data_IF_850081948997
#
_entry.id   IF_850081948997
#
_cell.length_a   1.000
_cell.length_b   1.000
_cell.length_c   1.000
_cell.angle_alpha   90.00
_cell.angle_beta   90.00
_cell.angle_gamma   90.00
#
_symmetry.space_group_name_H-M   'P 1'
#
loop_
_entity.id
_entity.type
_entity.pdbx_description
1 polymer ?
#
# COMPACT_ATOMS: atom_id res chain seq x y z
N UNK A 1 0.19 3.81 -20.51
CA UNK A 1 -0.86 5.35 -20.76
C UNK A 1 -0.04 5.46 -21.82
N UNK A 2 0.59 6.25 -22.21
CA UNK A 2 0.76 7.10 -23.87
C UNK A 2 0.14 6.37 -25.00
N UNK A 3 0.37 4.74 -25.57
CA UNK A 3 -0.43 4.26 -26.34
C UNK A 3 -1.96 4.80 -25.93
N UNK A 4 -2.52 4.52 -24.67
CA UNK A 4 -4.18 4.90 -24.61
C UNK A 4 -4.68 5.92 -25.35
N UNK A 5 -3.44 7.23 -24.81
CA UNK A 5 -3.52 8.73 -25.09
C UNK A 5 -3.60 8.94 -26.72
N UNK A 6 -2.77 7.74 -27.56
CA UNK A 6 -2.65 7.98 -28.92
C UNK A 6 -4.15 7.43 -29.95
N UNK A 7 -4.65 6.35 -28.65
CA UNK A 7 -5.68 5.74 -29.57
C UNK A 7 -7.06 5.87 -28.81
N UNK A 8 -7.18 6.65 -28.04
CA UNK A 8 -8.92 6.97 -27.43
C UNK A 8 -8.45 8.30 -27.43
N UNK A 9 -9.70 9.41 -28.22
CA UNK A 9 -9.52 10.82 -27.55
C UNK A 9 -10.11 11.37 -26.50
N UNK A 10 -9.58 11.82 -26.07
CA UNK A 10 -9.62 12.29 -24.36
C UNK A 10 -10.82 12.86 -23.75
N UNK A 11 -11.51 12.71 -24.47
CA UNK A 11 -13.21 12.96 -24.01
C UNK A 11 -13.64 11.83 -23.74
N UNK A 12 -13.56 10.66 -24.47
CA UNK A 12 -13.97 8.79 -23.77
C UNK A 12 -13.28 8.57 -22.66
N UNK A 13 -11.95 8.54 -22.50
CA UNK A 13 -11.38 8.46 -21.64
C UNK A 13 -12.21 8.81 -20.18
N UNK A 14 -12.90 10.45 -20.09
CA UNK A 14 -13.66 10.29 -19.17
C UNK A 14 -14.30 9.75 -18.96
N UNK A 15 -15.37 8.85 -19.16
CA UNK A 15 -16.57 8.06 -19.13
C UNK A 15 -16.25 6.85 -18.89
N UNK A 16 -14.84 6.08 -19.56
CA UNK A 16 -14.48 4.72 -19.11
C UNK A 16 -13.51 4.56 -18.48
N UNK A 17 -13.30 5.26 -17.35
CA UNK A 17 -12.25 5.40 -16.53
C UNK A 17 -12.01 4.12 -15.87
N UNK A 18 -12.63 3.09 -15.29
CA UNK A 18 -12.62 2.10 -14.74
C UNK A 18 -12.24 0.45 -15.81
N UNK A 19 -12.55 1.22 -16.87
CA UNK A 19 -12.51 -0.28 -18.01
C UNK A 19 -11.44 0.32 -18.83
N UNK A 20 -11.02 0.99 -18.82
CA UNK A 20 -9.82 1.43 -20.03
C UNK A 20 -9.33 1.04 -21.10
N UNK A 21 -8.96 0.14 -20.64
CA UNK A 21 -7.87 -1.03 -20.83
C UNK A 21 -8.49 -1.70 -21.92
N UNK A 22 -9.64 -2.81 -21.67
CA UNK A 22 -10.96 -3.33 -22.07
C UNK A 22 -11.59 -2.29 -23.07
N UNK A 23 -11.58 -1.14 -23.10
CA UNK A 23 -12.02 -0.12 -24.04
C UNK A 23 -11.04 -0.29 -25.43
N UNK A 24 -9.99 0.17 -24.96
CA UNK A 24 -8.72 0.19 -25.77
C UNK A 24 -8.59 -1.09 -26.79
N UNK A 25 -8.97 -2.76 -25.99
CA UNK A 25 -9.01 -3.87 -26.76
C UNK A 25 -10.17 -3.80 -27.75
N UNK A 26 -11.24 -3.29 -26.93
CA UNK A 26 -12.65 -3.23 -28.09
C UNK A 26 -12.49 -2.31 -29.13
N UNK A 27 -11.65 -0.95 -29.36
CA UNK A 27 -11.79 -0.12 -30.43
C UNK A 27 -10.60 -1.09 -31.21
N UNK A 28 -9.24 -1.51 -31.17
CA UNK A 28 -8.39 -1.53 -31.42
C UNK A 28 -8.31 -3.42 -32.40
N UNK A 29 -9.13 -4.26 -31.36
CA UNK A 29 -8.95 -5.66 -32.02
C UNK A 29 -10.54 -6.00 -31.72
N UNK A 30 -11.42 -5.27 -31.50
CA UNK A 30 -12.78 -5.80 -31.06
C UNK A 30 -13.41 -6.63 -30.19
N UNK A 31 -14.43 -7.73 -30.52
CA UNK A 31 -15.05 -7.95 -28.63
C UNK A 31 -13.75 -8.94 -27.86
N UNK A 32 -13.43 -9.67 -29.01
CA UNK A 32 -12.23 -11.11 -28.65
C UNK A 32 -11.44 -10.38 -27.69
N UNK A 33 -10.53 -9.65 -28.34
CA UNK A 33 -9.69 -8.69 -27.44
C UNK A 33 -10.08 -8.14 -26.31
N UNK A 34 -11.36 -7.50 -26.38
CA UNK A 34 -11.56 -7.16 -24.85
C UNK A 34 -11.83 -7.84 -23.84
N UNK A 35 -12.49 -9.52 -24.06
CA UNK A 35 -12.59 -10.28 -23.01
C UNK A 35 -11.34 -10.55 -22.96
N UNK A 36 -10.02 -11.12 -24.03
CA UNK A 36 -8.94 -12.04 -23.11
C UNK A 36 -8.37 -10.59 -22.16
N UNK A 37 -8.09 -9.64 -22.30
CA UNK A 37 -7.52 -8.52 -21.11
C UNK A 37 -8.41 -8.02 -20.26
N UNK A 38 -9.94 -8.57 -20.46
CA UNK A 38 -10.48 -8.23 -19.10
C UNK A 38 -10.21 -9.71 -17.81
N UNK A 39 -10.13 -10.75 -18.51
CA UNK A 39 -9.64 -11.97 -18.44
C UNK A 39 -8.08 -12.18 -17.31
N UNK A 40 -7.49 -11.50 -17.94
CA UNK A 40 -5.91 -11.58 -17.91
C UNK A 40 -5.67 -10.04 -16.88
N UNK A 41 -6.54 -8.78 -16.85
CA UNK A 41 -6.79 -7.74 -15.77
C UNK A 41 -7.39 -8.91 -14.45
N UNK A 42 -7.94 -10.32 -14.45
CA UNK A 42 -8.58 -10.29 -13.09
C UNK A 42 -7.71 -11.06 -12.78
N UNK A 43 -6.72 -12.31 -13.61
CA UNK A 43 -5.78 -12.94 -13.10
C UNK A 43 -4.72 -12.25 -12.16
N UNK A 44 -3.95 -11.07 -12.98
CA UNK A 44 -3.16 -9.64 -11.99
C UNK A 44 -4.05 -9.96 -10.99
N UNK A 45 -4.94 -9.02 -10.98
CA UNK A 45 -5.40 -8.59 -9.91
C UNK A 45 -5.52 -9.69 -8.65
N UNK A 46 -6.03 -11.02 -9.27
CA UNK A 46 -6.10 -12.01 -8.00
C UNK A 46 -4.85 -12.52 -7.61
N UNK A 47 -3.52 -12.41 -8.58
CA UNK A 47 -2.09 -12.56 -8.03
C UNK A 47 -1.36 -11.60 -6.99
N UNK A 48 -2.04 -10.01 -7.38
CA UNK A 48 -1.28 -8.97 -6.59
C UNK A 48 -2.24 -9.07 -5.61
N UNK A 49 -3.15 -9.41 -4.92
CA UNK A 49 -4.35 -9.57 -3.81
C UNK A 49 -3.32 -10.77 -3.05
N UNK A 50 -2.97 -11.98 -3.49
CA UNK A 50 -2.64 -13.18 -2.93
C UNK A 50 -0.94 -12.66 -2.56
N UNK A 51 0.06 -11.87 -3.10
CA UNK A 51 1.81 -11.25 -2.74
C UNK A 51 0.99 -10.35 -1.81
N UNK A 52 -0.07 -9.83 -1.46
CA UNK A 52 -0.28 -8.73 -0.38
C UNK A 52 -0.44 -9.16 0.51
N UNK A 53 -1.46 -11.01 0.89
CA UNK A 53 -1.64 -11.59 1.82
C UNK A 53 -0.02 -12.26 2.39
N UNK A 54 0.74 -12.52 1.37
CA UNK A 54 1.82 -13.21 1.97
C UNK A 54 2.62 -12.24 2.45
N UNK A 55 2.41 -10.83 1.79
CA UNK A 55 3.49 -10.14 2.65
C UNK A 55 3.00 -9.55 3.52
N UNK A 56 1.69 -9.42 3.94
CA UNK A 56 1.59 -8.65 5.37
C UNK A 56 1.42 -9.76 6.31
N UNK A 57 1.31 -11.23 5.76
CA UNK A 57 1.70 -12.43 7.01
C UNK A 57 2.95 -12.80 7.20
N UNK A 58 4.01 -12.20 6.13
CA UNK A 58 5.62 -12.48 6.44
C UNK A 58 6.02 -11.17 7.40
N UNK A 59 5.67 -10.06 7.26
CA UNK A 59 5.47 -8.93 7.90
C UNK A 59 5.02 -8.75 9.27
N UNK A 60 4.04 -9.51 9.72
CA UNK A 60 3.37 -9.16 10.88
C UNK A 60 3.41 -10.74 11.57
N UNK A 61 3.84 -11.91 11.00
CA UNK A 61 5.00 -12.39 12.13
C UNK A 61 6.27 -12.18 12.36
N UNK A 62 7.03 -11.75 11.44
CA UNK A 62 8.61 -10.55 12.30
C UNK A 62 8.55 -9.90 13.06
N UNK A 63 7.13 -9.00 13.20
CA UNK A 63 6.76 -7.66 14.27
C UNK A 63 6.13 -8.41 15.54
N UNK A 64 5.57 -10.08 15.22
CA UNK A 64 5.49 -11.00 16.35
C UNK A 64 7.12 -11.29 17.24
N UNK A 65 8.08 -11.73 16.41
CA UNK A 65 8.95 -12.66 17.17
C UNK A 65 9.29 -11.35 17.27
N UNK A 66 9.52 -10.41 16.91
CA UNK A 66 10.56 -9.14 17.57
C UNK A 66 9.24 -8.87 18.35
N UNK A 67 8.76 -9.16 19.33
CA UNK A 67 7.60 -9.08 20.48
C UNK A 67 7.05 -7.77 20.69
N UNK A 68 6.64 -6.73 18.71
CA UNK A 68 6.42 -5.57 19.11
C UNK A 68 4.71 -6.09 19.03
N UNK A 69 4.25 -6.75 18.39
CA UNK A 69 3.00 -7.20 18.38
C UNK A 69 2.37 -8.91 19.38
N UNK A 70 1.48 -8.81 19.92
CA UNK A 70 1.25 -9.61 20.72
C UNK A 70 0.95 -11.11 20.01
N UNK A 71 1.63 -12.35 20.84
CA UNK A 71 2.17 -13.81 20.67
C UNK A 71 0.79 -14.76 19.62
N UNK A 72 -0.44 -14.24 20.24
CA UNK A 72 -1.86 -14.20 19.21
C UNK A 72 -1.72 -14.69 17.82
N UNK A 73 -0.74 -13.49 17.23
CA UNK A 73 -0.69 -13.66 15.81
C UNK A 73 0.26 -14.80 15.58
N UNK A 74 0.92 -15.46 16.49
CA UNK A 74 2.04 -16.32 15.47
C UNK A 74 1.41 -17.95 15.53
N UNK A 75 -0.56 -18.23 15.97
CA UNK A 75 -0.78 -19.33 16.17
C UNK A 75 -1.29 -20.28 14.67
N UNK A 76 -0.25 -20.81 14.08
CA UNK A 76 -0.53 -21.64 13.23
C UNK A 76 -1.28 -22.32 12.67
N UNK A 77 -2.35 -22.83 12.00
CA UNK A 77 -2.89 -24.02 11.56
C UNK A 77 -1.96 -25.18 11.44
N UNK A 78 -2.86 -26.51 11.36
CA UNK A 78 -2.20 -27.83 10.92
C UNK A 78 -1.61 -27.88 9.52
N UNK A 79 -1.97 -27.06 8.68
CA UNK A 79 -0.81 -26.50 7.15
C UNK A 79 0.11 -25.59 7.69
N UNK A 80 0.40 -25.05 8.97
CA UNK A 80 1.17 -23.84 8.81
C UNK A 80 1.77 -22.62 8.43
N UNK A 81 0.14 -22.13 8.20
CA UNK A 81 -0.43 -21.16 7.98
C UNK A 81 -0.65 -20.11 9.04
N UNK A 82 -0.15 -19.25 9.50
CA UNK A 82 -0.71 -18.16 10.33
C UNK A 82 -2.24 -17.48 10.18
N UNK A 83 -3.37 -18.46 10.18
CA UNK A 83 -4.61 -17.92 9.66
C UNK A 83 -5.03 -16.49 10.20
N UNK A 84 -4.52 -16.03 11.79
CA UNK A 84 -5.08 -15.22 12.43
C UNK A 84 -4.62 -13.89 11.92
N UNK A 85 -3.55 -13.81 11.22
CA UNK A 85 -3.15 -12.35 10.72
C UNK A 85 -3.30 -12.48 9.32
N UNK A 86 -3.97 -13.71 8.25
CA UNK A 86 -5.19 -13.69 6.71
C UNK A 86 -6.50 -12.90 7.52
N UNK A 87 -7.34 -13.35 8.61
CA UNK A 87 -8.27 -13.08 9.31
C UNK A 87 -8.37 -11.40 9.32
N UNK A 88 -7.52 -11.11 10.32
CA UNK A 88 -6.96 -9.94 10.80
C UNK A 88 -7.02 -9.43 9.47
N UNK A 89 -6.23 -9.50 8.66
CA UNK A 89 -6.04 -8.51 7.53
C UNK A 89 -7.06 -8.28 6.82
N UNK A 90 -7.85 -9.37 6.55
CA UNK A 90 -8.89 -9.99 5.47
C UNK A 90 -10.39 -8.51 5.91
N UNK A 91 -10.19 -8.84 7.39
CA UNK A 91 -11.61 -7.99 7.95
C UNK A 91 -10.82 -6.10 8.38
N UNK A 92 -9.73 -6.05 8.09
CA UNK A 92 -8.99 -4.58 7.81
C UNK A 92 -9.49 -4.23 6.80
N UNK A 93 -9.31 -5.30 5.02
CA UNK A 93 -9.27 -4.73 4.10
C UNK A 93 -10.78 -4.76 4.17
N UNK A 94 -12.29 -5.21 4.16
CA UNK A 94 -13.26 -5.36 4.08
C UNK A 94 -13.74 -3.37 4.43
N UNK A 95 -12.92 -3.40 6.44
CA UNK A 95 -13.77 -2.36 6.75
C UNK A 95 -13.16 -0.85 5.95
N UNK A 96 -11.53 -1.33 5.38
CA UNK A 96 -11.53 0.19 4.38
C UNK A 96 -12.64 0.53 3.24
N UNK A 97 -12.37 -1.13 2.36
CA UNK A 97 -13.52 -0.93 1.48
C UNK A 97 -15.31 -0.29 1.88
N UNK A 98 -15.65 -0.41 2.84
CA UNK A 98 -16.90 -0.14 3.42
C UNK A 98 -17.03 1.00 3.72
N UNK A 99 -15.69 1.51 4.35
CA UNK A 99 -15.47 3.56 4.53
C UNK A 99 -15.54 4.02 2.98
N UNK A 100 -14.88 3.52 1.91
CA UNK A 100 -14.56 4.17 1.40
C UNK A 100 -15.66 3.77 -0.02
N UNK A 101 -16.70 3.69 0.49
CA UNK A 101 -17.55 3.09 -0.33
C UNK A 101 -17.32 2.56 -1.74
N UNK A 102 -16.29 1.89 -1.73
CA UNK A 102 -16.27 1.06 -2.95
C UNK A 102 -15.34 2.17 -3.73
N UNK A 103 -15.30 2.99 -3.83
CA UNK A 103 -14.81 4.29 -4.68
C UNK A 103 -13.38 3.98 -5.05
N UNK A 104 -13.34 3.39 -6.65
CA UNK A 104 -12.06 3.28 -6.41
C UNK A 104 -10.55 4.54 -6.17
N UNK A 105 -11.03 5.69 -6.79
CA UNK A 105 -10.76 7.55 -6.73
C UNK A 105 -10.10 7.22 -5.28
N UNK A 106 -11.41 6.79 -4.44
CA UNK A 106 -10.87 6.76 -2.74
C UNK A 106 -10.20 6.00 -2.55
N UNK A 107 -9.97 4.28 -2.50
CA UNK A 107 -9.14 3.54 -2.43
C UNK A 107 -7.58 4.07 -3.16
N UNK A 108 -7.57 4.51 -4.05
CA UNK A 108 -6.30 4.90 -4.57
C UNK A 108 -5.85 6.01 -3.89
N UNK A 109 -6.51 7.27 -3.31
CA UNK A 109 -5.95 7.99 -2.59
C UNK A 109 -5.58 7.22 -1.44
N UNK A 110 -6.26 6.52 -0.57
CA UNK A 110 -5.50 5.85 0.96
C UNK A 110 -4.28 5.15 0.69
N UNK A 111 -4.55 4.43 -0.46
CA UNK A 111 -2.87 3.38 -0.69
C UNK A 111 -1.81 4.55 -1.33
N UNK A 112 -2.26 5.77 -1.38
CA UNK A 112 -1.17 6.71 -2.17
C UNK A 112 -0.48 7.33 -0.81
N UNK A 113 -1.67 8.13 0.02
CA UNK A 113 -1.16 8.42 1.84
C UNK A 113 -0.25 7.49 2.22
N UNK A 114 -0.68 6.20 2.84
CA UNK A 114 -0.56 4.96 3.11
C UNK A 114 1.61 4.62 2.58
N UNK A 115 1.27 4.58 1.07
CA UNK A 115 2.85 4.50 0.30
C UNK A 115 3.31 5.86 1.06
N UNK A 116 3.06 6.81 0.79
CA UNK A 116 4.43 7.82 0.93
C UNK A 116 4.11 8.25 2.55
N UNK A 117 3.80 7.60 3.42
CA UNK A 117 3.74 7.96 5.03
C UNK A 117 4.38 6.86 5.14
N UNK A 118 4.81 5.71 4.63
CA UNK A 118 5.72 4.41 4.84
C UNK A 118 7.31 4.72 4.63
N UNK A 119 7.28 5.32 2.80
CA UNK A 119 8.25 5.78 2.81
C UNK A 119 9.03 6.64 2.96
N UNK A 120 8.28 8.35 4.06
CA UNK A 120 8.38 8.80 4.73
C UNK A 120 9.12 8.07 5.85
N UNK A 121 8.96 7.38 6.77
CA UNK A 121 8.98 6.45 8.00
C UNK A 121 10.34 6.02 7.94
N UNK A 122 10.45 5.15 6.35
CA UNK A 122 11.78 4.53 6.43
C UNK A 122 12.67 5.27 5.67
N UNK A 123 12.32 6.57 5.03
CA UNK A 123 13.88 7.56 5.01
C UNK A 123 14.13 8.40 6.43
N UNK A 124 13.05 8.91 7.31
CA UNK A 124 13.87 9.19 9.00
C UNK A 124 14.25 8.44 9.60
N UNK A 125 13.77 7.18 9.55
CA UNK A 125 14.37 5.79 10.12
C UNK A 125 15.99 5.13 9.88
N UNK A 126 15.85 5.80 8.33
CA UNK A 126 17.57 5.39 7.31
C UNK A 126 18.10 6.62 8.15
N UNK A 127 17.73 7.39 7.97
CA UNK A 127 18.43 8.97 8.72
C UNK A 127 18.58 8.69 10.09
N UNK A 128 18.06 8.42 11.41
CA UNK A 128 18.36 8.31 12.29
C UNK A 128 19.24 7.31 12.71
N UNK A 129 19.07 6.10 11.68
CA UNK A 129 20.09 5.10 12.08
C UNK A 129 21.69 5.15 12.02
N UNK A 130 21.60 6.51 10.75
CA UNK A 130 22.74 7.33 10.01
C UNK A 130 23.29 7.92 11.70
N UNK A 131 22.52 8.80 12.02
CA UNK A 131 23.34 9.59 13.08
C UNK A 131 23.54 8.63 14.48
N UNK A 132 22.62 7.80 14.68
CA UNK A 132 22.29 6.63 15.69
C UNK A 132 23.53 6.04 16.11
N UNK A 133 23.89 5.50 14.79
CA UNK A 133 24.47 3.87 15.01
C UNK A 133 25.39 4.15 13.54
N UNK A 134 26.39 5.05 13.80
CA UNK A 134 27.70 5.05 12.82
C UNK A 134 28.64 3.85 12.57
N UNK A 135 28.79 2.82 13.71
CA UNK A 135 29.69 1.84 13.40
C UNK A 135 29.05 0.24 13.08
N UNK A 136 27.98 0.48 12.50
CA UNK A 136 26.99 -0.74 11.74
C UNK A 136 28.37 -1.12 10.13
N UNK A 137 28.35 -2.13 10.06
CA UNK A 137 28.53 -2.41 9.11
C UNK A 137 27.60 -2.06 7.97
N UNK A 138 27.88 -1.71 7.21
CA UNK A 138 26.86 -1.01 5.83
C UNK A 138 27.74 -1.51 4.70
N UNK A 139 27.10 -2.48 3.67
CA UNK A 139 27.47 -2.99 2.55
C UNK A 139 27.69 -1.57 1.96
N UNK A 140 26.61 -0.78 1.99
CA UNK A 140 26.01 0.66 0.41
C UNK A 140 26.18 1.64 1.70
N UNK A 141 27.27 2.84 1.55
CA UNK A 141 27.07 4.35 2.19
C UNK A 141 26.20 5.44 1.09
N UNK A 142 25.08 5.33 1.34
CA UNK A 142 24.38 5.89 0.84
C UNK A 142 24.40 7.78 1.25
N UNK A 143 25.03 8.96 0.99
CA UNK A 143 25.35 9.79 1.14
C UNK A 143 24.26 10.32 1.98
N UNK A 144 24.27 11.08 2.84
CA UNK A 144 23.43 11.60 4.03
C UNK A 144 22.09 12.82 3.41
N UNK A 145 22.80 13.47 1.87
CA UNK A 145 22.18 14.46 1.53
C UNK A 145 21.25 13.85 0.50
N UNK A 146 21.56 12.48 -0.21
CA UNK A 146 20.58 11.95 -1.28
C UNK A 146 19.27 11.89 -0.41
N UNK A 147 19.44 11.23 1.40
CA UNK A 147 18.06 10.71 1.45
C UNK A 147 17.50 12.19 2.14
N UNK A 148 18.10 13.10 2.71
CA UNK A 148 17.50 14.44 3.12
C UNK A 148 16.70 14.53 1.97
N UNK A 149 17.77 15.24 0.56
CA UNK A 149 16.68 15.67 -0.53
C UNK A 149 15.45 14.67 -0.90
N UNK A 150 15.20 13.45 -0.43
CA UNK A 150 14.39 12.26 -1.21
C UNK A 150 13.16 12.10 -0.28
N UNK A 151 14.09 12.40 1.40
CA UNK A 151 12.42 12.82 2.26
C UNK A 151 11.71 14.14 1.53
N UNK A 152 12.36 15.22 2.00
CA UNK A 152 12.05 16.60 1.13
C UNK A 152 11.14 16.33 0.08
N UNK A 153 11.34 15.32 -0.56
CA UNK A 153 10.27 15.50 -1.76
C UNK A 153 9.29 14.52 -1.31
N UNK A 154 8.98 13.28 -0.74
CA UNK A 154 7.94 12.69 0.04
C UNK A 154 7.19 13.87 0.84
N UNK A 155 7.70 14.46 1.28
CA UNK A 155 6.74 15.20 2.08
C UNK A 155 6.09 16.31 1.56
N UNK A 156 6.66 16.92 0.72
CA UNK A 156 6.26 17.87 -0.76
C UNK A 156 4.98 17.06 -1.46
N UNK A 157 5.26 15.84 -1.70
CA UNK A 157 3.87 14.89 -2.58
C UNK A 157 3.03 14.80 -1.69
N UNK A 158 3.65 14.79 -0.30
CA UNK A 158 2.18 14.12 0.72
C UNK A 158 1.26 15.32 0.71
N UNK A 159 1.93 16.69 1.16
CA UNK A 159 1.64 18.03 1.53
C UNK A 159 0.78 18.25 -0.04
N UNK A 160 1.03 17.85 -1.20
CA UNK A 160 0.78 18.22 -2.60
C UNK A 160 -0.73 17.23 -2.59
N UNK A 161 -0.38 16.11 -2.52
CA UNK A 161 -1.83 15.00 -2.50
C UNK A 161 -2.90 15.75 -1.11
N UNK A 162 -2.82 15.78 -0.07
CA UNK A 162 -3.33 15.94 0.76
C UNK A 162 -4.42 17.72 0.49
N UNK A 163 -3.95 18.12 -0.57
CA UNK A 163 -4.57 19.54 -0.51
C UNK A 163 -5.55 19.45 -2.20
N UNK A 164 -5.32 17.98 -2.21
CA UNK A 164 -6.13 17.57 -3.38
C UNK A 164 -7.08 16.55 -3.10
N UNK A 165 -6.88 15.70 -2.70
CA UNK A 165 -7.82 14.47 -1.89
C UNK A 165 -8.20 14.65 -0.41
N UNK A 166 -8.85 15.51 0.03
CA UNK A 166 -9.16 15.71 1.47
C UNK A 166 -9.62 14.11 2.18
N UNK A 167 -10.41 14.21 0.96
CA UNK A 167 -11.58 12.76 2.11
C UNK A 167 -10.78 11.54 2.00
N UNK A 168 -10.00 10.75 1.22
CA UNK A 168 -8.81 10.18 1.35
C UNK A 168 -8.04 10.13 2.60
N UNK A 169 -7.61 11.04 2.42
CA UNK A 169 -6.77 11.81 4.09
C UNK A 169 -6.89 11.53 5.29
N UNK A 170 -8.45 11.81 5.56
CA UNK A 170 -9.25 11.81 6.16
C UNK A 170 -9.30 9.94 6.89
N UNK A 171 -10.01 9.41 6.11
CA UNK A 171 -9.54 8.01 6.12
C UNK A 171 -8.50 7.25 6.12
N UNK A 172 -7.47 7.46 5.60
CA UNK A 172 -5.85 7.12 6.01
C UNK A 172 -5.31 7.47 7.66
N UNK A 173 -6.23 8.60 8.22
CA UNK A 173 -5.67 9.06 9.31
C UNK A 173 -6.79 8.27 10.49
N UNK A 174 -7.98 7.91 10.12
CA UNK A 174 -8.70 7.71 11.02
C UNK A 174 -8.23 6.00 11.11
N UNK A 175 -7.74 5.22 10.45
CA UNK A 175 -6.71 3.93 10.04
C UNK A 175 -5.23 3.81 10.79
N UNK A 176 -4.28 5.00 10.61
CA UNK A 176 -3.48 5.05 10.86
C UNK A 176 -3.02 5.33 12.73
N UNK A 177 -4.08 6.50 12.98
CA UNK A 177 -4.08 6.58 14.73
C UNK A 177 -4.25 5.65 15.50
N UNK A 178 -5.41 4.62 15.47
CA UNK A 178 -5.68 3.48 16.20
C UNK A 178 -4.25 2.03 15.95
N UNK A 179 -4.11 2.56 14.55
CA UNK A 179 -2.95 1.12 14.37
C UNK A 179 -1.82 1.65 15.23
N UNK A 180 -1.21 2.86 15.16
CA UNK A 180 -0.36 3.71 15.79
C UNK A 180 -0.05 3.13 17.14
N UNK A 181 -1.51 3.58 17.92
CA UNK A 181 -1.63 3.78 19.49
C UNK A 181 -1.55 2.51 19.88
N UNK A 182 -2.33 1.17 19.01
CA UNK A 182 -1.69 0.01 19.43
C UNK A 182 -0.59 -0.45 19.28
N UNK A 183 0.64 -0.35 18.70
CA UNK A 183 2.00 -0.62 18.25
C UNK A 183 2.31 -0.26 19.95
N UNK A 184 2.26 1.34 19.89
CA UNK A 184 2.27 1.84 21.50
C UNK A 184 2.65 1.08 22.65
N UNK A 185 1.10 1.07 22.95
CA UNK A 185 0.72 0.00 23.93
C UNK A 185 1.48 -1.49 24.02
N UNK A 186 1.52 -1.76 22.86
CA UNK A 186 2.36 -3.23 22.69
C UNK A 186 3.35 -2.79 23.09
N UNK A 187 4.19 -2.37 22.74
CA UNK A 187 5.93 -1.45 22.86
C UNK A 187 6.32 -1.66 24.46
N UNK A 188 5.62 -0.58 25.15
CA UNK A 188 4.99 -0.52 26.34
C UNK A 188 4.73 -1.39 27.04
N UNK A 189 3.86 -2.63 26.75
CA UNK A 189 3.78 -3.18 27.45
C UNK A 189 4.74 -4.67 27.57
N UNK A 190 5.91 -4.46 26.69
CA UNK A 190 6.65 -5.03 26.25
C UNK A 190 8.44 -4.83 26.93
N UNK A 191 8.06 -3.98 27.64
CA UNK A 191 8.94 -3.32 28.59
C UNK A 191 8.70 -3.32 30.27
#
# INVERSE_FOLDING_TARGET
AFLLICVIPLTEVGEHKESLLAYLGQTTGGSWLAYLISIDAVLVLCGAVLTSFVGVSGLLSRMTLDRILPNYFLKQNNRGSNYRIIISFLILCISVLFVTGGKLVSLAGVYTFSFLAVMALFGIGNLLLKFKRRKLPRPEKAKGISVVIAVAFIIIAFIGNMKLHIGPFYTFINYLIPAFLFVMIMLNRSF
#
